data_IF_882789184275
#
_entry.id   IF_882789184275
#
_cell.length_a   1.000
_cell.length_b   1.000
_cell.length_c   1.000
_cell.angle_alpha   90.00
_cell.angle_beta   90.00
_cell.angle_gamma   90.00
#
_symmetry.space_group_name_H-M   'P 1'
#
loop_
_entity.id
_entity.type
_entity.pdbx_description
1 polymer ?
#
# COMPACT_ATOMS: atom_id res chain seq x y z
N UNK A 1 -33.78 24.25 8.34
CA UNK A 1 -33.32 24.82 9.37
C UNK A 1 -32.34 23.81 9.68
N UNK A 2 -32.01 22.56 8.89
CA UNK A 2 -30.81 21.83 8.95
C UNK A 2 -29.65 22.20 8.14
N UNK A 3 -28.49 22.93 9.36
CA UNK A 3 -27.26 23.14 8.66
C UNK A 3 -26.41 21.99 8.45
N UNK A 4 -26.65 21.24 7.54
CA UNK A 4 -25.07 20.20 7.04
C UNK A 4 -24.06 21.19 8.03
N UNK A 5 -23.41 20.21 8.61
CA UNK A 5 -22.27 20.64 9.38
C UNK A 5 -21.12 20.19 8.57
N UNK A 6 -20.32 21.18 7.39
CA UNK A 6 -19.65 20.69 6.36
C UNK A 6 -18.65 20.85 7.39
N UNK A 7 -18.16 19.78 8.33
CA UNK A 7 -16.55 19.48 8.98
C UNK A 7 -15.81 20.05 7.79
N UNK A 8 -15.57 21.40 7.67
CA UNK A 8 -14.60 22.18 6.71
C UNK A 8 -12.86 21.05 7.01
N UNK A 9 -12.80 20.50 6.21
CA UNK A 9 -11.17 20.08 6.21
C UNK A 9 -10.27 20.81 6.17
N UNK A 10 -9.45 21.55 7.43
CA UNK A 10 -8.81 22.77 7.35
C UNK A 10 -7.88 22.46 6.76
N UNK A 11 -7.16 21.08 6.45
CA UNK A 11 -6.04 20.65 5.91
C UNK A 11 -6.29 20.24 4.38
N UNK A 12 -7.15 20.49 3.92
CA UNK A 12 -7.34 20.54 2.22
C UNK A 12 -6.97 21.38 1.80
N UNK A 13 -6.03 22.71 2.15
CA UNK A 13 -5.48 23.67 1.41
C UNK A 13 -4.40 24.09 2.10
N UNK A 14 -3.71 23.36 2.91
CA UNK A 14 -2.32 23.21 3.65
C UNK A 14 -1.32 22.05 3.01
N UNK A 15 -0.06 23.09 2.79
CA UNK A 15 1.18 22.25 2.46
C UNK A 15 1.75 22.24 3.45
N UNK A 16 2.29 21.28 4.27
CA UNK A 16 3.15 21.19 4.91
C UNK A 16 4.45 20.41 4.35
N UNK A 17 5.60 21.21 5.16
CA UNK A 17 6.73 20.91 4.75
C UNK A 17 7.29 19.10 5.39
N UNK A 18 8.07 18.10 3.97
CA UNK A 18 8.59 17.13 4.39
C UNK A 18 9.19 16.77 6.09
N UNK A 19 8.38 15.74 6.88
CA UNK A 19 8.68 15.88 8.05
C UNK A 19 7.17 16.46 9.24
N UNK A 20 6.47 16.83 8.19
CA UNK A 20 5.21 18.04 8.85
C UNK A 20 3.76 17.06 8.75
N UNK A 21 2.89 17.18 9.17
CA UNK A 21 1.68 16.47 8.85
C UNK A 21 0.65 17.84 9.29
N UNK A 22 -0.31 18.41 8.39
CA UNK A 22 -1.34 18.95 8.70
C UNK A 22 -2.32 18.32 9.61
N UNK A 23 -2.76 19.26 10.77
CA UNK A 23 -3.52 18.26 11.79
C UNK A 23 -4.51 19.60 12.57
N UNK A 24 -5.97 19.76 12.29
CA UNK A 24 -7.06 20.73 12.38
C UNK A 24 -6.42 22.15 12.23
N UNK A 25 -5.79 22.15 10.68
CA UNK A 25 -5.53 23.43 9.94
C UNK A 25 -3.83 24.15 10.24
N UNK A 26 -2.96 23.14 11.64
CA UNK A 26 -1.60 23.47 12.19
C UNK A 26 -1.10 22.20 10.94
N UNK A 27 0.10 22.52 11.18
CA UNK A 27 1.45 21.90 10.65
C UNK A 27 1.88 21.46 11.29
N UNK A 28 2.07 20.48 12.32
CA UNK A 28 3.03 19.48 13.47
C UNK A 28 4.06 19.18 13.25
N UNK A 29 5.33 18.67 13.55
CA UNK A 29 5.88 18.05 13.44
C UNK A 29 5.74 16.55 13.84
N UNK A 30 6.21 15.45 12.99
CA UNK A 30 5.92 14.17 13.20
C UNK A 30 7.16 14.08 14.32
N UNK A 31 6.87 13.50 15.18
CA UNK A 31 7.61 12.85 16.80
C UNK A 31 8.44 11.57 15.86
N UNK A 32 10.33 11.58 16.52
CA UNK A 32 10.46 10.27 15.77
C UNK A 32 11.54 9.82 16.93
N UNK A 33 11.87 8.67 17.15
CA UNK A 33 12.54 8.07 17.57
C UNK A 33 14.13 8.20 18.56
N UNK A 34 14.24 9.49 17.57
CA UNK A 34 15.95 9.49 18.01
C UNK A 34 16.62 10.01 19.13
N UNK A 35 15.51 10.48 20.18
CA UNK A 35 15.54 10.85 21.50
C UNK A 35 15.10 10.55 22.65
N UNK A 36 14.43 8.65 21.73
CA UNK A 36 13.78 7.86 22.78
C UNK A 36 14.56 6.89 23.72
N UNK A 37 14.86 6.75 25.14
CA UNK A 37 15.69 5.91 25.48
C UNK A 37 14.58 5.02 26.30
N UNK A 38 14.56 3.85 25.81
CA UNK A 38 13.81 2.57 26.27
C UNK A 38 14.70 1.47 27.11
N UNK A 39 13.75 1.16 27.68
CA UNK A 39 14.52 0.11 28.98
C UNK A 39 15.08 -1.14 28.30
N UNK A 40 15.35 -1.90 29.29
CA UNK A 40 16.22 -2.41 28.77
C UNK A 40 15.08 -4.02 27.76
N UNK A 41 16.11 -4.93 26.67
CA UNK A 41 14.89 -5.50 25.54
C UNK A 41 13.61 -4.52 25.23
N UNK A 42 13.63 -2.86 25.62
CA UNK A 42 12.93 -2.38 24.59
C UNK A 42 13.14 -1.52 23.89
N UNK A 43 12.07 -1.60 22.35
CA UNK A 43 12.86 -0.65 21.48
C UNK A 43 11.74 0.49 21.04
N UNK A 44 12.37 1.56 20.33
CA UNK A 44 11.50 2.68 19.91
C UNK A 44 10.55 2.62 18.74
N UNK A 45 9.25 2.71 18.66
CA UNK A 45 8.54 2.68 17.41
C UNK A 45 7.81 3.76 17.47
N UNK A 46 7.37 4.27 16.36
CA UNK A 46 6.28 5.43 15.79
C UNK A 46 4.95 4.33 15.49
N UNK A 47 3.91 4.56 16.82
CA UNK A 47 2.71 4.07 16.87
C UNK A 47 1.49 5.07 16.32
N UNK A 48 0.48 4.68 15.69
CA UNK A 48 -0.54 5.85 15.47
C UNK A 48 -1.17 5.85 16.54
N UNK A 49 -1.54 7.07 16.83
CA UNK A 49 -2.87 7.05 18.01
C UNK A 49 -3.96 7.04 17.17
N UNK A 50 -4.95 6.36 18.00
CA UNK A 50 -6.51 6.52 17.28
C UNK A 50 -6.93 7.61 17.33
N UNK A 51 -7.17 8.18 16.32
CA UNK A 51 -7.48 9.31 15.42
C UNK A 51 -9.21 9.47 14.86
N UNK A 52 -10.04 10.22 14.95
CA UNK A 52 -11.34 9.94 14.45
C UNK A 52 -11.11 10.55 12.63
N UNK A 53 -10.26 11.27 12.77
CA UNK A 53 -10.12 12.07 11.18
C UNK A 53 -8.62 12.17 10.90
N UNK A 54 -7.92 11.23 9.65
CA UNK A 54 -7.04 11.32 9.29
C UNK A 54 -6.67 12.44 8.31
N UNK A 55 -5.39 12.96 8.37
CA UNK A 55 -3.70 11.95 8.71
C UNK A 55 -3.77 11.74 10.48
N UNK A 56 -3.46 11.00 11.38
CA UNK A 56 -3.43 11.20 12.59
C UNK A 56 -1.69 11.00 12.67
N UNK A 57 -1.54 11.41 14.19
CA UNK A 57 -0.19 11.79 14.50
C UNK A 57 0.36 9.86 14.84
N UNK A 58 1.59 10.32 14.47
CA UNK A 58 2.31 8.72 14.98
C UNK A 58 3.13 9.47 16.39
N UNK A 59 3.03 8.55 17.58
CA UNK A 59 4.09 8.93 18.55
C UNK A 59 5.10 7.71 18.86
N UNK A 60 6.38 7.63 19.92
CA UNK A 60 7.03 7.02 20.08
C UNK A 60 6.82 6.64 21.10
N UNK A 61 6.55 5.62 21.04
CA UNK A 61 6.35 4.33 22.12
C UNK A 61 7.61 3.21 22.42
N UNK A 62 8.23 3.13 23.12
CA UNK A 62 8.80 2.23 23.73
C UNK A 62 7.76 0.53 23.90
N UNK A 63 8.47 -0.43 22.85
CA UNK A 63 7.44 -1.70 23.04
C UNK A 63 8.61 -2.61 23.37
N UNK A 64 8.58 -4.08 23.94
CA UNK A 64 9.39 -5.01 24.02
C UNK A 64 10.13 -5.22 22.89
N UNK A 65 11.68 -5.41 22.53
CA UNK A 65 11.77 -5.73 21.08
C UNK A 65 11.87 -7.22 20.79
N UNK A 66 10.54 -7.42 20.78
CA UNK A 66 10.29 -9.28 20.43
C UNK A 66 10.01 -9.15 19.30
N UNK A 67 10.45 -10.79 18.44
CA UNK A 67 10.35 -10.46 17.09
C UNK A 67 9.06 -11.93 16.84
N UNK A 68 8.58 -12.31 15.99
CA UNK A 68 7.65 -12.66 16.02
C UNK A 68 8.11 -14.69 16.21
N UNK A 69 9.31 -14.51 15.57
CA UNK A 69 10.01 -15.61 15.81
C UNK A 69 10.51 -16.70 17.22
N UNK A 70 9.88 -15.17 18.36
CA UNK A 70 10.58 -15.12 19.98
C UNK A 70 8.60 -15.80 20.54
N UNK A 71 7.69 -15.74 19.80
CA UNK A 71 6.39 -15.56 20.41
C UNK A 71 5.57 -16.55 19.83
N UNK A 72 4.89 -17.14 21.47
CA UNK A 72 3.85 -18.29 21.16
C UNK A 72 2.69 -17.40 21.12
N UNK A 73 1.59 -17.20 20.39
CA UNK A 73 0.55 -16.65 20.24
C UNK A 73 -0.45 -17.79 21.11
N UNK A 74 -1.26 -17.81 21.47
CA UNK A 74 -2.00 -18.56 21.91
C UNK A 74 -3.42 -18.82 21.12
N UNK A 75 -4.27 -19.55 21.06
CA UNK A 75 -4.98 -20.23 19.59
C UNK A 75 -5.95 -18.57 19.15
N UNK A 76 -6.61 -18.28 17.97
CA UNK A 76 -7.03 -17.40 17.44
C UNK A 76 -6.40 -15.73 17.67
N UNK A 77 -4.82 -15.99 17.65
CA UNK A 77 -4.30 -14.26 18.02
C UNK A 77 -3.36 -14.77 17.04
N UNK A 78 -2.55 -13.79 16.06
CA UNK A 78 -1.40 -14.41 15.50
C UNK A 78 -0.56 -12.52 15.76
N UNK A 79 0.43 -13.56 15.51
CA UNK A 79 1.75 -12.41 15.70
C UNK A 79 2.04 -11.59 14.27
N UNK A 80 2.41 -10.18 15.16
CA UNK A 80 1.70 -9.09 13.82
C UNK A 80 2.88 -8.05 14.01
N UNK A 81 3.94 -7.21 14.08
CA UNK A 81 4.93 -6.88 14.23
C UNK A 81 5.70 -6.91 16.02
N UNK A 82 5.70 -8.09 15.99
CA UNK A 82 6.30 -8.24 17.46
C UNK A 82 5.02 -8.78 18.43
N UNK A 83 3.72 -8.12 18.35
CA UNK A 83 2.98 -8.78 18.92
C UNK A 83 1.74 -9.47 18.76
N UNK A 84 1.20 -10.14 19.57
CA UNK A 84 -0.20 -10.99 19.71
C UNK A 84 -0.82 -10.24 19.64
N UNK A 85 -1.50 -10.08 18.19
CA UNK A 85 -2.91 -9.72 17.97
C UNK A 85 -3.98 -10.67 17.33
N UNK A 86 -5.52 -10.13 17.81
CA UNK A 86 -6.50 -11.42 16.97
C UNK A 86 -6.60 -11.46 15.40
N UNK A 87 -6.97 -12.79 15.65
CA UNK A 87 -6.31 -13.39 14.28
C UNK A 87 -7.76 -12.80 13.03
N UNK A 88 -7.26 -11.67 11.93
CA UNK A 88 -8.31 -10.93 11.30
C UNK A 88 -9.55 -12.00 10.93
N UNK A 89 -10.77 -11.78 11.57
CA UNK A 89 -12.01 -12.16 11.19
C UNK A 89 -13.31 -11.17 10.93
N UNK A 90 -14.50 -11.97 10.61
CA UNK A 90 -15.58 -11.82 10.36
C UNK A 90 -16.65 -12.03 11.47
N UNK A 91 -15.58 -12.44 12.29
CA UNK A 91 -16.62 -12.79 13.83
C UNK A 91 -17.29 -11.53 14.09
N UNK A 92 -18.53 -11.84 14.84
CA UNK A 92 -19.13 -10.07 15.41
C UNK A 92 -19.50 -9.03 14.50
N UNK A 93 -18.89 -9.36 13.05
CA UNK A 93 -19.39 -8.53 11.56
C UNK A 93 -20.75 -8.94 11.47
N UNK A 94 -21.57 -7.24 11.50
CA UNK A 94 -22.89 -7.52 11.06
C UNK A 94 -23.24 -6.41 9.78
N UNK A 95 -23.04 -7.20 8.30
CA UNK A 95 -23.31 -6.46 7.39
C UNK A 95 -24.51 -6.34 7.11
N UNK A 96 -24.99 -5.37 6.24
CA UNK A 96 -26.54 -5.04 5.77
C UNK A 96 -27.60 -5.95 4.67
N UNK A 97 -28.05 -5.34 4.28
CA UNK A 97 -29.09 -6.87 4.19
C UNK A 97 -28.27 -6.79 2.26
N UNK A 98 -28.10 -8.35 1.71
CA UNK A 98 -27.13 -8.56 0.62
C UNK A 98 -25.92 -8.22 0.64
N UNK A 99 -25.20 -7.87 2.01
CA UNK A 99 -24.15 -8.14 1.99
C UNK A 99 -23.22 -9.25 3.07
N UNK A 100 -22.02 -9.68 2.51
CA UNK A 100 -21.32 -10.35 3.28
C UNK A 100 -20.02 -9.87 3.74
N UNK A 101 -19.46 -10.44 4.78
CA UNK A 101 -18.39 -9.76 5.48
C UNK A 101 -17.25 -10.51 5.04
N UNK A 102 -15.87 -10.09 4.26
CA UNK A 102 -15.08 -10.89 4.04
C UNK A 102 -14.10 -9.88 4.03
N UNK A 103 -12.82 -10.66 3.96
CA UNK A 103 -11.19 -9.73 4.49
C UNK A 103 -10.96 -9.32 3.89
N UNK A 104 -10.36 -8.11 2.96
CA UNK A 104 -9.24 -7.61 2.68
C UNK A 104 -8.42 -7.21 2.78
N UNK A 105 -7.29 -7.77 1.94
CA UNK A 105 -5.55 -6.94 2.41
C UNK A 105 -5.30 -5.62 2.34
N UNK A 106 -5.02 -4.83 3.25
CA UNK A 106 -4.74 -3.41 2.54
C UNK A 106 -3.54 -3.42 1.97
N UNK A 107 -3.42 -2.24 0.88
CA UNK A 107 -2.03 -1.89 0.19
C UNK A 107 -0.80 -2.07 1.18
N UNK A 108 -0.14 -2.15 0.74
CA UNK A 108 1.14 -2.82 1.85
C UNK A 108 2.46 -1.52 1.29
N UNK A 109 2.85 -1.00 2.22
CA UNK A 109 4.19 0.43 1.61
C UNK A 109 4.95 -0.03 2.48
N UNK A 110 5.26 -1.01 3.31
CA UNK A 110 6.23 -0.91 4.17
C UNK A 110 6.24 -2.20 5.60
N UNK A 111 7.12 -2.29 5.69
CA UNK A 111 7.20 -3.95 7.14
C UNK A 111 6.96 -2.94 8.36
N UNK A 112 6.56 -3.54 8.89
CA UNK A 112 5.03 -4.82 8.03
C UNK A 112 4.17 -4.52 7.60
N UNK A 113 3.75 -5.45 6.93
CA UNK A 113 2.43 -5.21 5.99
C UNK A 113 1.37 -5.13 6.78
N UNK A 114 0.34 -4.29 6.89
CA UNK A 114 -0.89 -4.12 8.05
C UNK A 114 -1.38 -5.43 7.80
N UNK A 115 -2.10 -5.96 8.71
CA UNK A 115 -3.24 -7.32 8.65
C UNK A 115 -4.80 -6.70 8.18
N UNK A 116 -4.73 -7.96 7.11
CA UNK A 116 -6.37 -7.62 6.58
C UNK A 116 -7.92 -7.30 7.49
N UNK A 117 -8.15 -6.48 6.82
CA UNK A 117 -9.57 -5.56 7.78
C UNK A 117 -10.52 -6.24 6.98
N UNK A 118 -11.89 -6.61 7.94
CA UNK A 118 -13.46 -7.84 7.97
C UNK A 118 -14.26 -5.54 7.37
N UNK A 119 -14.51 -6.30 5.70
CA UNK A 119 -15.31 -5.09 5.20
C UNK A 119 -16.37 -5.65 4.91
N UNK A 120 -17.63 -5.57 4.63
CA UNK A 120 -18.77 -5.62 4.14
C UNK A 120 -18.97 -5.40 2.71
N UNK A 121 -19.37 -6.10 1.50
CA UNK A 121 -19.78 -5.83 0.07
C UNK A 121 -20.54 -7.16 -0.22
N UNK A 122 -21.10 -6.95 -1.45
CA UNK A 122 -21.94 -7.58 -2.35
C UNK A 122 -21.94 -9.26 -1.64
N UNK A 123 -22.69 -9.83 -1.64
CA UNK A 123 -22.30 -11.33 -1.12
C UNK A 123 -22.30 -11.78 -2.68
N UNK A 124 -20.89 -12.51 -2.32
CA UNK A 124 -20.01 -13.28 -3.79
C UNK A 124 -21.23 -14.63 -4.25
N UNK A 125 -21.10 -14.58 -5.17
CA UNK A 125 -21.93 -15.49 -5.67
C UNK A 125 -21.10 -17.21 -5.54
N UNK A 126 -19.79 -16.80 -4.90
CA UNK A 126 -18.74 -17.63 -5.13
C UNK A 126 -18.76 -18.18 -3.28
N UNK A 127 -19.07 -17.44 -2.51
CA UNK A 127 -19.51 -17.92 -1.12
C UNK A 127 -19.74 -19.76 -1.02
N UNK A 128 -19.09 -20.63 -0.68
CA UNK A 128 -19.40 -22.04 -0.30
C UNK A 128 -19.43 -22.77 -1.64
N UNK A 129 -18.58 -22.36 -2.81
CA UNK A 129 -18.51 -22.99 -3.94
C UNK A 129 -16.89 -23.13 -3.88
N UNK A 130 -16.84 -24.35 -4.43
CA UNK A 130 -15.80 -25.32 -4.45
C UNK A 130 -15.19 -25.85 -5.92
N UNK A 131 -14.28 -25.23 -6.54
CA UNK A 131 -13.62 -25.37 -7.69
C UNK A 131 -12.95 -26.36 -7.50
N UNK A 132 -12.63 -27.03 -8.83
CA UNK A 132 -11.36 -28.43 -8.95
C UNK A 132 -10.15 -27.63 -9.23
N UNK A 133 -9.26 -27.96 -8.92
CA UNK A 133 -7.78 -27.84 -9.09
C UNK A 133 -7.48 -27.15 -10.97
N UNK A 134 -7.02 -26.03 -11.12
CA UNK A 134 -7.19 -25.14 -11.91
C UNK A 134 -8.16 -24.51 -12.73
N UNK A 135 -9.12 -24.45 -11.95
CA UNK A 135 -10.80 -23.38 -11.96
C UNK A 135 -10.72 -22.82 -10.59
N UNK A 136 -11.38 -21.43 -10.95
CA UNK A 136 -11.33 -20.39 -10.03
C UNK A 136 -12.97 -19.91 -9.99
N UNK A 137 -13.32 -19.39 -8.72
CA UNK A 137 -14.44 -18.90 -8.80
C UNK A 137 -14.87 -17.86 -9.50
N UNK A 138 -15.66 -17.41 -10.23
CA UNK A 138 -15.88 -16.08 -10.68
C UNK A 138 -17.63 -15.69 -10.90
N UNK A 139 -18.18 -14.58 -10.05
CA UNK A 139 -19.58 -14.51 -9.84
C UNK A 139 -20.39 -15.92 -9.74
N UNK A 140 -20.11 -16.93 -9.04
CA UNK A 140 -20.64 -18.02 -8.69
C UNK A 140 -20.65 -19.03 -9.72
N UNK A 141 -19.26 -18.92 -10.55
CA UNK A 141 -19.19 -19.92 -11.58
C UNK A 141 -17.61 -20.68 -11.60
N UNK A 142 -17.56 -21.66 -11.34
CA UNK A 142 -16.22 -22.12 -11.74
C UNK A 142 -15.91 -22.42 -13.11
N UNK A 143 -14.69 -21.02 -13.30
CA UNK A 143 -13.94 -20.75 -14.50
C UNK A 143 -12.81 -21.40 -14.53
N UNK A 144 -11.82 -22.09 -15.91
CA UNK A 144 -10.92 -22.34 -15.68
C UNK A 144 -10.15 -20.75 -15.52
N UNK A 145 -9.02 -21.32 -15.34
CA UNK A 145 -7.77 -19.80 -13.74
C UNK A 145 -7.49 -19.33 -15.49
N UNK A 146 -7.48 -18.07 -15.69
CA UNK A 146 -6.65 -17.94 -16.44
C UNK A 146 -5.15 -17.51 -16.22
N UNK A 147 -4.69 -18.50 -17.01
CA UNK A 147 -3.13 -17.91 -17.50
C UNK A 147 -2.41 -17.85 -18.78
N UNK A 148 -1.78 -17.96 -18.90
CA UNK A 148 -0.81 -17.51 -19.99
C UNK A 148 -0.20 -18.85 -20.70
N UNK A 149 -0.07 -20.18 -20.45
CA UNK A 149 0.57 -21.31 -20.26
C UNK A 149 -0.08 -21.10 -21.64
N UNK A 150 1.17 -21.95 -22.69
CA UNK A 150 0.86 -22.71 -23.70
C UNK A 150 0.27 -21.76 -25.06
N UNK A 151 0.58 -20.38 -24.51
CA UNK A 151 0.53 -19.11 -24.97
C UNK A 151 1.82 -18.85 -25.72
N UNK A 152 2.28 -19.09 -26.84
CA UNK A 152 3.52 -18.67 -27.68
C UNK A 152 2.95 -17.06 -28.39
N UNK A 153 3.75 -15.86 -27.54
CA UNK A 153 3.51 -14.40 -28.87
C UNK A 153 4.60 -14.35 -29.95
N UNK A 154 3.99 -13.80 -30.36
CA UNK A 154 5.45 -13.95 -31.84
C UNK A 154 6.42 -12.71 -30.78
N UNK A 155 7.60 -12.71 -31.88
CA UNK A 155 8.89 -12.19 -31.13
C UNK A 155 8.83 -10.44 -30.84
N UNK A 156 9.05 -9.87 -30.09
CA UNK A 156 8.78 -8.80 -29.34
C UNK A 156 7.59 -8.55 -28.63
N UNK A 157 6.76 -9.66 -28.27
CA UNK A 157 5.23 -9.32 -27.69
C UNK A 157 5.54 -10.63 -26.41
N UNK A 158 4.95 -10.11 -25.42
CA UNK A 158 4.85 -10.96 -23.88
C UNK A 158 3.30 -11.28 -23.72
N UNK A 159 3.30 -12.71 -23.32
CA UNK A 159 1.45 -12.85 -22.86
C UNK A 159 1.39 -11.93 -21.62
N UNK A 160 0.10 -11.24 -21.65
CA UNK A 160 -0.76 -10.59 -20.01
C UNK A 160 -1.90 -11.31 -20.39
N UNK A 161 -2.77 -11.09 -18.87
CA UNK A 161 -4.20 -11.57 -19.19
C UNK A 161 -4.32 -9.75 -19.45
N UNK A 162 -5.40 -10.08 -20.48
CA UNK A 162 -6.21 -8.44 -20.45
C UNK A 162 -7.84 -9.01 -20.08
N UNK A 163 -8.41 -7.91 -19.59
CA UNK A 163 -9.64 -7.91 -19.09
C UNK A 163 -10.29 -7.49 -20.43
N UNK A 164 -11.86 -8.45 -20.21
CA UNK A 164 -12.33 -8.13 -21.54
C UNK A 164 -13.96 -7.66 -21.29
N UNK A 165 -14.51 -7.17 -22.40
CA UNK A 165 -15.77 -7.05 -22.32
C UNK A 165 -16.56 -7.87 -22.96
N UNK A 166 -17.22 -9.07 -22.23
CA UNK A 166 -18.25 -9.86 -22.56
C UNK A 166 -19.50 -9.78 -21.99
N UNK A 167 -20.69 -9.95 -22.79
CA UNK A 167 -21.99 -9.72 -23.29
C UNK A 167 -23.07 -10.35 -22.30
N UNK A 168 -22.15 -11.36 -21.25
CA UNK A 168 -22.39 -12.17 -20.77
C UNK A 168 -21.48 -12.73 -19.20
N UNK A 169 -21.58 -12.53 -17.98
CA UNK A 169 -20.93 -13.16 -16.71
C UNK A 169 -20.76 -14.27 -16.84
N UNK A 170 -19.54 -15.12 -16.41
CA UNK A 170 -18.62 -14.26 -16.11
C UNK A 170 -17.36 -13.91 -17.23
N UNK A 171 -16.83 -12.82 -17.08
CA UNK A 171 -15.87 -12.33 -18.04
C UNK A 171 -14.44 -12.74 -16.94
N UNK A 172 -13.77 -13.92 -17.24
CA UNK A 172 -12.80 -14.07 -16.84
C UNK A 172 -11.25 -13.49 -17.90
N UNK A 173 -10.48 -12.54 -17.08
CA UNK A 173 -9.17 -12.14 -18.27
C UNK A 173 -8.96 -12.95 -19.72
N UNK A 174 -8.35 -12.44 -20.54
CA UNK A 174 -8.40 -13.74 -21.41
C UNK A 174 -6.38 -13.11 -21.58
N UNK A 175 -5.72 -14.55 -21.87
CA UNK A 175 -4.43 -14.29 -22.13
C UNK A 175 -3.58 -14.04 -23.88
N UNK A 176 -3.51 -12.64 -24.10
CA UNK A 176 -3.54 -11.99 -25.21
C UNK A 176 -1.93 -11.43 -24.97
N UNK A 177 -1.13 -11.36 -26.35
CA UNK A 177 -0.12 -10.80 -26.88
C UNK A 177 -0.02 -9.49 -26.68
N UNK A 178 0.85 -8.65 -26.02
CA UNK A 178 0.77 -7.35 -26.22
C UNK A 178 2.50 -6.88 -26.52
N UNK A 179 2.81 -6.23 -27.35
CA UNK A 179 4.46 -5.66 -27.63
C UNK A 179 5.43 -5.43 -25.82
N UNK A 180 6.39 -6.27 -26.08
CA UNK A 180 7.04 -5.43 -24.47
C UNK A 180 7.86 -4.13 -24.63
N UNK A 181 6.78 -3.01 -23.99
CA UNK A 181 7.64 -2.20 -24.03
C UNK A 181 8.94 -1.94 -23.86
N UNK A 182 9.49 -1.09 -25.05
CA UNK A 182 11.34 -0.64 -24.88
C UNK A 182 10.98 0.81 -24.87
N UNK A 183 12.09 1.54 -24.24
CA UNK A 183 12.84 2.62 -24.07
C UNK A 183 12.81 3.29 -25.23
N UNK A 184 12.25 3.12 -26.77
CA UNK A 184 12.71 3.36 -27.60
C UNK A 184 11.11 3.56 -28.31
N UNK A 185 10.23 3.20 -27.49
CA UNK A 185 8.66 3.02 -27.78
C UNK A 185 7.79 3.59 -26.05
N UNK A 186 8.71 3.89 -25.73
CA UNK A 186 8.39 4.68 -24.33
C UNK A 186 7.98 5.79 -24.07
N UNK A 187 6.85 6.88 -24.73
CA UNK A 187 7.12 8.21 -24.41
C UNK A 187 7.17 8.40 -22.80
N UNK A 188 7.93 9.05 -22.24
CA UNK A 188 8.17 9.72 -20.87
C UNK A 188 7.94 11.03 -20.82
N UNK A 189 6.92 11.19 -19.97
CA UNK A 189 6.64 12.98 -19.51
C UNK A 189 7.83 13.73 -19.45
N UNK A 190 7.73 15.41 -19.77
CA UNK A 190 9.08 16.02 -19.19
C UNK A 190 9.46 15.89 -17.88
N UNK A 191 11.02 15.89 -17.79
CA UNK A 191 11.57 15.59 -16.37
C UNK A 191 11.59 14.50 -16.18
N UNK A 192 11.69 13.21 -17.06
CA UNK A 192 11.64 11.73 -16.50
C UNK A 192 11.80 11.53 -17.86
N UNK A 193 13.37 10.55 -18.07
CA UNK A 193 14.07 10.02 -18.83
C UNK A 193 13.81 8.23 -18.83
N UNK A 194 14.12 7.54 -19.93
CA UNK A 194 13.42 5.65 -19.68
C UNK A 194 14.71 5.95 -19.61
N UNK A 195 14.71 4.73 -18.63
CA UNK A 195 15.65 3.80 -18.36
C UNK A 195 15.58 2.46 -17.75
N UNK A 196 15.89 1.15 -18.14
CA UNK A 196 15.62 -0.20 -18.55
C UNK A 196 13.64 -0.05 -18.21
N UNK A 197 13.68 0.10 -19.32
CA UNK A 197 12.13 -0.09 -20.11
C UNK A 197 10.87 0.80 -18.75
N UNK A 198 11.54 1.63 -18.19
CA UNK A 198 10.29 2.66 -16.79
C UNK A 198 11.24 3.80 -16.82
N UNK A 199 10.05 5.23 -16.90
CA UNK A 199 10.53 6.56 -16.92
C UNK A 199 11.08 6.76 -15.54
N UNK A 200 11.80 7.21 -15.20
CA UNK A 200 12.23 7.41 -14.05
C UNK A 200 12.38 9.37 -14.13
N UNK A 201 12.29 10.09 -13.11
CA UNK A 201 13.02 11.24 -12.75
C UNK A 201 14.56 11.78 -13.30
N UNK A 202 14.90 12.32 -14.41
CA UNK A 202 15.90 13.17 -14.92
C UNK A 202 16.58 13.81 -13.41
N UNK A 203 17.88 13.10 -13.10
CA UNK A 203 18.86 12.89 -11.96
C UNK A 203 19.18 14.36 -12.00
N UNK A 204 18.70 15.64 -10.89
CA UNK A 204 19.03 16.90 -11.00
C UNK A 204 20.07 16.54 -10.40
N UNK A 205 21.64 15.99 -11.06
CA UNK A 205 22.62 16.38 -10.15
C UNK A 205 22.65 17.60 -9.60
N UNK A 206 23.17 17.47 -7.80
CA UNK A 206 23.42 19.14 -6.99
C UNK A 206 24.24 19.23 -7.66
N UNK A 207 23.99 20.82 -7.99
CA UNK A 207 25.25 21.55 -8.18
C UNK A 207 26.43 21.43 -6.81
N UNK A 208 27.36 20.31 -7.12
CA UNK A 208 28.49 21.50 -5.83
C UNK A 208 29.94 21.88 -6.68
N UNK A 209 29.68 22.79 -8.10
CA UNK A 209 31.22 23.40 -8.52
C UNK A 209 31.21 24.72 -7.43
N UNK A 210 30.34 25.22 -6.77
CA UNK A 210 30.66 26.65 -6.03
C UNK A 210 31.26 26.07 -4.80
N UNK A 211 31.75 24.91 -4.15
CA UNK A 211 32.85 24.61 -2.98
C UNK A 211 34.48 24.68 -3.19
N UNK A 212 34.93 25.02 -4.79
CA UNK A 212 35.86 24.94 -5.24
C UNK A 212 36.45 26.44 -5.05
N UNK A 213 36.14 27.33 -5.49
CA UNK A 213 36.02 28.75 -5.56
C UNK A 213 35.93 29.49 -4.10
N UNK A 214 35.51 28.96 -3.12
CA UNK A 214 35.43 29.65 -1.63
C UNK A 214 36.30 29.50 -0.82
N UNK A 215 37.22 28.23 -1.25
CA UNK A 215 38.82 27.61 -0.56
C UNK A 215 39.77 28.57 -0.42
N UNK A 216 39.77 29.23 -1.82
CA UNK A 216 40.80 29.98 -2.25
C UNK A 216 40.83 31.11 -1.85
N UNK A 217 39.57 31.86 -1.85
CA UNK A 217 39.43 33.36 -1.45
C UNK A 217 39.74 33.60 0.25
N UNK A 218 39.30 32.74 1.18
CA UNK A 218 39.66 32.31 2.16
C UNK A 218 41.37 32.61 3.14
N UNK A 219 42.55 32.17 1.75
CA UNK A 219 43.84 31.82 2.11
C UNK A 219 44.75 32.84 1.37
N UNK A 220 44.02 34.30 1.04
CA UNK A 220 44.31 35.42 0.52
C UNK A 220 43.82 36.63 0.93
N UNK A 221 43.07 36.30 2.21
CA UNK A 221 42.32 37.46 3.08
C UNK A 221 43.02 37.49 4.49
#
# INVERSE_FOLDING_TARGET
>A
WFDLLHTVDKCEAIYCSEDFICINGECVPQPTCDNVVCGEDEACRLDVVHCSNPPCLRVPICRSNLTCEMLQCVPGTVCHDGECVPEPSCEGVICGPRQECFLEDPPCFGTPCPLAVPICGPVSRCSGVRCREGFVCIDGYCVAEPNCDGIQCPSGEECYLKEVFCVRDPCPPLPTCHPVLTCDMIGCIPGYVCEDNVCVPEHQEKLPELLELITVLVTVL
#
